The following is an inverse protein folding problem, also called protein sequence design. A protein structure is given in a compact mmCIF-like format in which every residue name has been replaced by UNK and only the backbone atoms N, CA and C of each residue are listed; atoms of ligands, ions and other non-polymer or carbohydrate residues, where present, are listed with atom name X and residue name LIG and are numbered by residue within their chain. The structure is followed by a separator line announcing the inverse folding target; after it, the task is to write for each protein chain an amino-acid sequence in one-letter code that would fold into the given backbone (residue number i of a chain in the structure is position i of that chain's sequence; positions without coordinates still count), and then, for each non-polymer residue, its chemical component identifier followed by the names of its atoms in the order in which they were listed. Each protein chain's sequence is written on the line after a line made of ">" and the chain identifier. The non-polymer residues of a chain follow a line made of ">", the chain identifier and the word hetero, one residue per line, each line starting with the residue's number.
data_IF_795106100162
#
_entry.id   IF_795106100162
#
_cell.length_a   1.000
_cell.length_b   1.000
_cell.length_c   1.000
_cell.angle_alpha   90.00
_cell.angle_beta   90.00
_cell.angle_gamma   90.00
#
_symmetry.space_group_name_H-M   'P 1'
#
loop_
_entity.id
_entity.type
_entity.pdbx_description
1 polymer ?
#
# COMPACT_ATOMS: atom_id res chain seq x y z
N UNK A 1 -0.92 4.17 -17.10
CA UNK A 1 -1.01 2.98 -15.62
C UNK A 1 -1.13 4.22 -14.39
N UNK A 2 -2.76 3.56 -13.86
CA UNK A 2 -2.69 3.94 -12.56
C UNK A 2 -2.19 3.04 -11.26
N UNK A 3 -2.56 2.99 -10.01
CA UNK A 3 -1.99 2.16 -8.80
C UNK A 3 -2.21 1.35 -8.87
N UNK A 4 -3.43 0.67 -9.46
CA UNK A 4 -4.35 -0.62 -9.63
C UNK A 4 -3.42 -1.60 -10.49
N UNK A 5 -3.20 -0.99 -11.82
CA UNK A 5 -2.41 -1.65 -12.76
C UNK A 5 -0.89 -1.90 -12.25
N UNK A 6 -0.37 -1.08 -11.39
CA UNK A 6 0.86 -1.73 -10.57
C UNK A 6 0.78 -2.85 -9.69
N UNK A 7 -0.30 -2.61 -8.36
CA UNK A 7 -0.74 -3.56 -7.93
C UNK A 7 -1.30 -5.08 -8.52
N UNK A 8 -1.75 -5.01 -9.58
CA UNK A 8 -1.80 -5.62 -10.36
C UNK A 8 -0.92 -7.06 -10.61
N UNK A 9 0.37 -5.60 -11.48
CA UNK A 9 1.43 -6.85 -11.89
C UNK A 9 1.94 -7.22 -10.61
N UNK A 10 2.14 -6.45 -9.65
CA UNK A 10 2.61 -6.72 -8.61
C UNK A 10 2.91 -8.22 -8.13
N UNK A 11 1.18 -8.39 -7.78
CA UNK A 11 0.13 -9.71 -7.48
C UNK A 11 0.38 -10.35 -8.37
N UNK A 12 0.92 -10.54 -9.79
CA UNK A 12 1.21 -11.63 -10.51
C UNK A 12 2.43 -11.66 -10.94
N UNK A 13 3.39 -11.48 -9.75
CA UNK A 13 4.94 -11.28 -10.16
C UNK A 13 5.70 -12.70 -9.02
N UNK A 14 6.09 -13.63 -9.05
CA UNK A 14 6.48 -14.86 -8.29
C UNK A 14 7.87 -14.32 -7.34
N UNK A 15 8.22 -13.40 -7.11
CA UNK A 15 9.08 -12.76 -6.27
C UNK A 15 8.36 -12.04 -4.89
N UNK A 16 8.70 -12.59 -4.28
CA UNK A 16 8.24 -11.26 -2.63
C UNK A 16 8.20 -10.02 -3.00
N UNK A 17 6.96 -9.56 -3.31
CA UNK A 17 6.70 -8.44 -3.14
C UNK A 17 7.07 -7.24 -2.58
N UNK A 18 8.23 -6.18 -2.52
CA UNK A 18 8.09 -4.98 -1.63
C UNK A 18 6.73 -5.51 -0.78
N UNK A 19 6.91 -4.34 0.51
CA UNK A 19 5.56 -4.29 1.52
C UNK A 19 5.37 -3.06 0.73
N UNK A 20 4.04 -2.90 0.33
CA UNK A 20 3.02 -1.62 -0.90
C UNK A 20 2.47 -0.74 0.55
N UNK A 21 2.44 0.44 0.35
CA UNK A 21 1.88 1.44 1.00
C UNK A 21 1.04 2.29 0.53
N UNK A 22 -0.23 1.99 0.27
CA UNK A 22 -1.41 2.60 -0.75
C UNK A 22 -1.44 4.04 -0.41
N UNK A 23 -1.69 5.28 -0.95
CA UNK A 23 -2.08 6.52 -1.01
C UNK A 23 -3.15 7.12 -1.91
N UNK A 24 -4.11 6.66 -0.95
CA UNK A 24 -5.43 7.08 -2.37
C UNK A 24 -5.94 8.57 -1.80
N UNK A 25 -6.95 9.51 -2.66
CA UNK A 25 -7.58 10.15 -2.56
C UNK A 25 -8.87 10.47 -2.40
N UNK A 26 -9.40 8.94 -3.11
CA UNK A 26 -10.71 8.18 -2.96
C UNK A 26 -11.34 7.56 -1.86
N UNK A 27 -12.28 7.89 -1.42
CA UNK A 27 -13.02 6.96 -1.01
C UNK A 27 -13.85 6.24 -1.29
N UNK A 28 -13.58 5.14 -2.17
CA UNK A 28 -13.79 4.43 -2.80
C UNK A 28 -13.31 2.73 -2.31
N UNK A 29 -14.44 2.28 -2.22
CA UNK A 29 -14.41 0.76 -1.74
C UNK A 29 -13.59 -0.18 -2.48
N UNK A 30 -12.85 0.34 -3.80
CA UNK A 30 -11.84 -0.23 -4.89
C UNK A 30 -10.48 -0.36 -4.43
N UNK A 31 -10.62 0.66 -3.55
CA UNK A 31 -8.70 0.79 -2.78
C UNK A 31 -8.56 0.19 -1.74
N UNK A 32 -9.86 0.12 -0.76
CA UNK A 32 -9.23 -0.82 0.37
C UNK A 32 -9.55 -2.35 0.17
N UNK A 33 -10.48 -2.59 -1.17
CA UNK A 33 -10.14 -3.85 -1.68
C UNK A 33 -9.20 -4.57 -2.34
N UNK A 34 -8.38 -3.60 -2.96
CA UNK A 34 -7.21 -3.70 -4.03
C UNK A 34 -5.67 -3.94 -2.87
N UNK A 35 -6.01 -2.84 -1.78
CA UNK A 35 -5.40 -2.83 -0.48
C UNK A 35 -5.47 -4.53 0.09
N UNK A 36 -6.28 -4.99 0.55
CA UNK A 36 -6.69 -6.04 1.13
C UNK A 36 -6.20 -7.30 0.19
N UNK A 37 -6.43 -7.18 -1.28
CA UNK A 37 -5.97 -8.14 -2.20
C UNK A 37 -4.28 -8.22 -2.04
N UNK A 38 -3.44 -7.35 -1.78
CA UNK A 38 -2.20 -7.16 -2.24
C UNK A 38 -1.73 -7.75 -0.77
N UNK A 39 -2.18 -7.90 0.66
CA UNK A 39 -1.51 -7.70 2.27
C UNK A 39 -0.65 -6.33 2.01
N UNK A 40 -1.40 -5.23 1.37
CA UNK A 40 -0.76 -4.32 1.56
C UNK A 40 -0.08 -3.49 2.96
N UNK A 41 0.67 -3.25 3.41
CA UNK A 41 1.75 -3.08 4.94
C UNK A 41 0.95 -1.34 5.29
N UNK A 42 0.10 -0.81 4.31
CA UNK A 42 -0.55 0.28 4.61
C UNK A 42 -1.48 0.87 3.81
N UNK A 43 -2.58 1.62 4.31
CA UNK A 43 -3.28 2.49 3.30
C UNK A 43 -3.43 3.75 3.74
N UNK A 44 -3.76 5.00 3.35
CA UNK A 44 -3.56 6.10 3.56
C UNK A 44 -4.73 7.03 2.66
N UNK A 45 -5.83 7.65 3.57
CA UNK A 45 -6.10 8.41 2.45
C UNK A 45 -6.24 9.78 2.90
N UNK A 46 -5.75 10.81 1.40
CA UNK A 46 -5.61 12.03 1.83
C UNK A 46 -6.65 13.19 2.04
N UNK A 47 -6.38 14.35 2.42
CA UNK A 47 -5.14 14.12 2.86
C UNK A 47 -4.96 13.58 4.65
N UNK A 48 -3.82 13.28 4.43
CA UNK A 48 -2.73 12.26 6.19
C UNK A 48 -1.79 12.76 6.53
N UNK A 49 -1.90 12.62 7.52
CA UNK A 49 -0.75 13.32 8.53
C UNK A 49 0.88 12.65 8.44
N UNK A 50 1.74 13.58 7.79
CA UNK A 50 3.44 13.11 7.44
C UNK A 50 3.90 12.26 8.11
N UNK A 51 3.40 12.30 9.82
CA UNK A 51 4.44 11.87 10.59
C UNK A 51 3.44 10.72 11.09
N UNK A 52 2.43 10.46 10.54
CA UNK A 52 1.41 8.86 10.82
C UNK A 52 1.82 7.99 9.45
N UNK A 53 2.52 8.65 8.39
CA UNK A 53 3.04 7.49 7.14
C UNK A 53 4.27 7.29 7.51
N UNK A 54 5.54 8.35 8.33
CA UNK A 54 6.87 7.92 8.22
C UNK A 54 6.81 6.85 9.44
N UNK A 55 5.83 6.75 10.63
CA UNK A 55 5.88 6.03 11.44
C UNK A 55 5.54 4.74 10.67
N UNK A 56 4.54 4.34 9.80
CA UNK A 56 4.33 3.45 9.29
C UNK A 56 5.55 2.93 8.23
N UNK A 57 6.08 3.51 7.50
CA UNK A 57 7.10 3.68 7.01
C UNK A 57 8.27 2.43 7.84
N UNK A 58 8.63 3.51 9.23
CA UNK A 58 9.54 3.03 10.10
C UNK A 58 8.98 1.09 10.38
N UNK A 59 7.94 0.88 10.85
CA UNK A 59 7.06 -0.19 11.16
C UNK A 59 7.17 -1.30 10.19
N UNK A 60 7.22 -0.87 8.82
CA UNK A 60 7.27 -1.67 7.96
C UNK A 60 9.22 -2.23 7.17
N UNK A 61 9.87 -1.51 7.54
CA UNK A 61 10.95 -1.51 7.57
C UNK A 61 11.78 -2.23 8.81
N UNK A 62 11.27 -1.75 10.05
CA UNK A 62 11.91 -2.69 11.07
C UNK A 62 10.98 -4.13 11.19
N UNK A 63 10.29 -4.24 10.57
CA UNK A 63 9.63 -6.29 10.43
C UNK A 63 10.29 -6.99 9.53
N UNK A 64 10.99 -6.16 8.48
CA UNK A 64 11.57 -7.01 7.25
C UNK A 64 13.11 -7.32 7.43
N UNK A 65 13.30 -7.13 8.66
CA UNK A 65 15.05 -6.90 9.29
C UNK A 65 15.36 -8.06 10.05
#
# INVERSE_FOLDING_TARGET
>A
MNGEDIIHRLSQTSLSAPPVIVLTARRQQTAEEVALAIEAAGIFLKPFEIQSLLDQIELVLTRTA
#
